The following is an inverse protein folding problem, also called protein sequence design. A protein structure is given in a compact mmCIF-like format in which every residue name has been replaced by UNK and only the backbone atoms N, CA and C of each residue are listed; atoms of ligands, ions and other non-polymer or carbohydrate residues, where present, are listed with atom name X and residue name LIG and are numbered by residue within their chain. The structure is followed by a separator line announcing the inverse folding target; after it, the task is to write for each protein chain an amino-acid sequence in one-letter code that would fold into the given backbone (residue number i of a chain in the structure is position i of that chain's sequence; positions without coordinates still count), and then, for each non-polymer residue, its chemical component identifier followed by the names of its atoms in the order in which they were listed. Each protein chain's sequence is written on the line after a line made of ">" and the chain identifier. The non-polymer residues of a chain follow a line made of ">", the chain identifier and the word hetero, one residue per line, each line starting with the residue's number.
data_IF_860221076518
#
_entry.id   IF_860221076518
#
_cell.length_a   1.000
_cell.length_b   1.000
_cell.length_c   1.000
_cell.angle_alpha   90.00
_cell.angle_beta   90.00
_cell.angle_gamma   90.00
#
_symmetry.space_group_name_H-M   'P 1'
#
loop_
_entity.id
_entity.type
_entity.pdbx_description
1 polymer ?
#
# COMPACT_ATOMS: atom_id res chain seq x y z
N UNK A 1 -91.86 21.67 51.71
CA UNK A 1 -90.66 21.97 52.24
C UNK A 1 -90.11 23.06 53.16
N UNK A 2 -90.21 22.72 54.61
CA UNK A 2 -90.62 23.30 55.50
C UNK A 2 -89.06 24.62 55.80
N UNK A 3 -88.89 25.60 56.39
CA UNK A 3 -87.97 26.13 56.37
C UNK A 3 -86.44 25.49 57.18
N UNK A 4 -86.70 24.28 57.81
CA UNK A 4 -85.95 23.87 59.06
C UNK A 4 -85.13 22.85 58.17
N UNK A 5 -86.25 21.97 57.01
CA UNK A 5 -85.19 21.37 55.99
C UNK A 5 -84.38 21.60 55.09
N UNK A 6 -85.07 23.24 55.32
CA UNK A 6 -83.92 23.89 53.79
C UNK A 6 -82.45 24.09 55.08
N UNK A 7 -82.61 24.46 56.10
CA UNK A 7 -81.10 24.85 57.04
C UNK A 7 -80.65 23.22 57.10
N UNK A 8 -81.35 22.59 57.37
CA UNK A 8 -80.05 20.81 57.34
C UNK A 8 -79.58 20.47 56.14
N UNK A 9 -80.26 20.88 55.39
CA UNK A 9 -79.75 20.72 53.31
C UNK A 9 -78.71 21.50 53.37
N UNK A 10 -78.80 22.74 54.08
CA UNK A 10 -77.08 23.78 53.76
C UNK A 10 -76.14 23.57 54.80
N UNK A 11 -76.23 22.92 55.83
CA UNK A 11 -75.44 22.44 57.03
C UNK A 11 -74.94 21.28 56.77
N UNK A 12 -75.80 20.49 55.66
CA UNK A 12 -75.05 18.85 55.47
C UNK A 12 -74.15 19.04 54.15
N UNK A 13 -74.96 20.25 53.32
CA UNK A 13 -73.79 20.50 52.14
C UNK A 13 -72.49 21.09 52.51
N UNK A 14 -72.56 22.03 53.67
CA UNK A 14 -71.21 22.73 54.45
C UNK A 14 -70.47 22.00 54.67
N UNK A 15 -70.73 20.79 55.68
CA UNK A 15 -69.65 19.83 56.07
C UNK A 15 -69.30 19.28 55.12
N UNK A 16 -70.13 18.64 54.35
CA UNK A 16 -69.84 17.54 53.27
C UNK A 16 -68.86 18.19 52.30
N UNK A 17 -69.00 19.68 52.05
CA UNK A 17 -67.70 20.42 51.01
C UNK A 17 -66.25 20.52 52.51
N UNK A 18 -66.19 20.95 53.70
CA UNK A 18 -65.47 21.00 54.43
C UNK A 18 -64.06 19.80 54.46
N UNK A 19 -65.07 18.46 54.26
CA UNK A 19 -64.75 17.30 54.77
C UNK A 19 -63.91 16.49 53.12
N UNK A 20 -64.53 16.72 51.96
CA UNK A 20 -63.98 17.05 51.03
C UNK A 20 -62.60 17.40 50.63
N UNK A 21 -62.77 18.60 50.95
CA UNK A 21 -61.89 19.83 50.74
C UNK A 21 -60.59 19.25 51.79
N UNK A 22 -60.55 19.13 52.98
CA UNK A 22 -59.41 18.23 53.93
C UNK A 22 -58.59 17.26 53.22
N UNK A 23 -59.68 16.41 52.42
CA UNK A 23 -58.95 15.19 52.27
C UNK A 23 -58.17 14.95 50.76
N UNK A 24 -58.74 15.96 49.87
CA UNK A 24 -57.85 16.59 48.42
C UNK A 24 -56.39 17.15 48.63
N UNK A 25 -56.44 17.60 50.32
CA UNK A 25 -54.52 18.55 50.32
C UNK A 25 -53.91 17.03 50.92
N UNK A 26 -54.21 15.50 51.85
CA UNK A 26 -53.63 14.40 52.04
C UNK A 26 -53.22 14.04 51.20
N UNK A 27 -53.74 13.68 49.79
CA UNK A 27 -53.78 12.94 48.53
C UNK A 27 -52.84 13.34 47.82
N UNK A 28 -52.33 14.71 47.65
CA UNK A 28 -51.44 15.67 46.61
C UNK A 28 -50.30 15.28 47.26
N UNK A 29 -50.23 15.97 48.67
CA UNK A 29 -48.68 15.08 49.03
C UNK A 29 -47.64 14.23 48.91
N UNK A 30 -47.83 13.07 49.12
CA UNK A 30 -47.50 11.74 49.12
C UNK A 30 -46.81 11.41 47.66
N UNK A 31 -47.64 11.71 46.82
CA UNK A 31 -47.09 11.29 45.37
C UNK A 31 -46.20 12.14 44.86
N UNK A 32 -46.16 13.67 45.14
CA UNK A 32 -45.04 14.54 45.09
C UNK A 32 -43.73 14.11 45.83
N UNK A 33 -44.06 13.58 46.73
CA UNK A 33 -42.50 13.54 47.15
C UNK A 33 -42.09 12.57 47.26
N UNK A 34 -42.64 11.40 47.05
CA UNK A 34 -42.01 10.08 46.60
C UNK A 34 -41.22 9.66 44.74
N UNK A 35 -41.79 10.62 43.71
CA UNK A 35 -41.74 11.43 43.04
C UNK A 35 -39.98 12.23 42.68
N UNK A 36 -40.26 13.38 43.75
CA UNK A 36 -38.80 13.58 44.33
C UNK A 36 -37.92 12.97 44.83
N UNK A 37 -37.66 12.44 45.42
CA UNK A 37 -37.00 11.43 46.26
C UNK A 37 -36.38 10.79 45.33
N UNK A 38 -37.05 9.85 44.49
CA UNK A 38 -36.59 9.43 43.50
C UNK A 38 -35.85 9.58 42.75
N UNK A 39 -36.20 11.11 41.69
CA UNK A 39 -35.32 11.91 41.00
C UNK A 39 -33.74 12.21 41.52
N UNK A 40 -34.06 12.39 42.97
CA UNK A 40 -32.98 13.50 43.66
C UNK A 40 -32.13 12.05 43.60
N UNK A 41 -32.21 10.91 44.30
CA UNK A 41 -32.03 9.57 44.02
C UNK A 41 -30.67 9.21 42.86
N UNK A 42 -31.32 9.37 41.96
CA UNK A 42 -31.15 8.70 40.39
C UNK A 42 -29.94 10.42 39.79
N UNK A 43 -30.20 11.29 40.39
CA UNK A 43 -29.20 12.56 40.26
C UNK A 43 -27.83 12.25 40.89
N UNK A 44 -28.25 12.03 42.24
CA UNK A 44 -27.02 11.63 43.42
C UNK A 44 -25.94 10.23 42.58
N UNK A 45 -26.59 9.32 42.13
CA UNK A 45 -26.21 8.19 41.93
C UNK A 45 -25.64 8.38 40.12
N UNK A 46 -25.93 9.06 39.37
CA UNK A 46 -25.63 9.80 38.27
C UNK A 46 -24.01 10.41 38.64
N UNK A 47 -24.08 11.35 39.46
CA UNK A 47 -23.25 12.64 39.45
C UNK A 47 -22.06 11.61 40.31
N UNK A 48 -22.48 10.06 40.83
CA UNK A 48 -21.29 9.31 41.59
C UNK A 48 -20.70 8.54 40.58
N UNK A 49 -21.69 8.02 39.16
CA UNK A 49 -20.70 7.76 38.24
C UNK A 49 -19.60 8.56 37.53
N UNK A 50 -20.28 9.60 37.21
CA UNK A 50 -19.51 10.61 36.72
C UNK A 50 -18.29 11.15 37.46
N UNK A 51 -18.32 10.90 38.76
CA UNK A 51 -17.43 11.00 39.93
C UNK A 51 -16.41 10.24 39.60
N UNK A 52 -16.45 8.85 39.79
CA UNK A 52 -15.88 7.90 39.50
C UNK A 52 -15.51 7.37 38.31
N UNK A 53 -16.24 8.12 37.01
CA UNK A 53 -15.27 8.12 35.30
C UNK A 53 -13.86 9.64 35.84
N UNK A 54 -14.37 10.33 36.76
CA UNK A 54 -13.34 11.24 36.63
C UNK A 54 -12.17 10.69 37.41
N UNK A 55 -12.34 10.01 38.53
CA UNK A 55 -11.12 9.68 39.41
C UNK A 55 -10.32 9.01 38.85
N UNK A 56 -11.00 7.43 38.19
CA UNK A 56 -10.26 6.67 36.94
C UNK A 56 -9.45 7.40 35.96
N UNK A 57 -10.13 8.33 35.10
CA UNK A 57 -9.51 9.29 34.01
C UNK A 57 -8.46 9.72 34.54
N UNK A 58 -8.66 10.50 35.64
CA UNK A 58 -7.11 11.42 36.56
C UNK A 58 -6.23 10.50 36.96
N UNK A 59 -6.54 9.27 37.64
CA UNK A 59 -5.55 8.04 37.86
C UNK A 59 -4.87 7.91 36.79
N UNK A 60 -5.64 7.96 35.58
CA UNK A 60 -4.95 7.20 34.64
C UNK A 60 -4.00 8.12 33.36
N UNK A 61 -4.81 9.21 33.10
CA UNK A 61 -3.78 10.17 33.07
C UNK A 61 -2.68 11.00 33.88
N UNK A 62 -2.83 10.82 34.88
CA UNK A 62 -1.54 11.07 36.07
C UNK A 62 -0.65 9.81 35.66
N UNK A 63 -0.60 8.43 35.69
CA UNK A 63 0.18 7.73 35.64
C UNK A 63 0.89 7.86 34.07
N UNK A 64 0.22 7.95 32.81
CA UNK A 64 1.02 8.37 32.00
C UNK A 64 1.27 9.68 31.33
N UNK A 65 0.86 10.40 32.18
CA UNK A 65 1.78 11.93 32.28
C UNK A 65 2.88 12.41 33.07
N UNK A 66 2.77 11.84 34.05
CA UNK A 66 4.47 11.69 34.90
C UNK A 66 4.85 10.28 35.29
N UNK A 67 5.04 9.73 33.88
CA UNK A 67 5.69 8.43 33.67
C UNK A 67 6.32 9.24 32.18
N UNK A 68 6.08 10.64 32.09
CA UNK A 68 7.11 11.11 31.15
C UNK A 68 7.82 11.77 31.06
N UNK A 69 9.24 11.32 31.10
CA UNK A 69 10.24 12.04 31.63
C UNK A 69 10.37 13.43 30.91
N UNK A 70 9.94 14.07 32.04
CA UNK A 70 9.93 16.18 32.23
C UNK A 70 11.89 16.40 31.71
N UNK A 71 12.06 16.03 30.56
CA UNK A 71 13.33 15.79 29.87
C UNK A 71 13.76 16.85 28.97
N UNK A 72 14.08 18.41 29.90
CA UNK A 72 14.66 19.70 29.46
C UNK A 72 15.72 19.82 28.61
N UNK A 73 16.11 18.41 27.84
CA UNK A 73 17.53 18.30 27.48
C UNK A 73 17.43 18.01 25.75
N UNK A 74 15.97 18.82 25.34
CA UNK A 74 16.22 19.70 23.96
C UNK A 74 16.68 20.63 23.50
N UNK A 75 17.37 21.30 24.68
CA UNK A 75 17.57 22.59 23.96
C UNK A 75 19.24 22.66 24.35
N UNK A 76 19.68 21.62 24.59
CA UNK A 76 21.39 20.79 24.88
C UNK A 76 21.73 20.14 23.91
N UNK A 77 21.01 18.94 23.26
CA UNK A 77 21.55 18.28 22.40
C UNK A 77 20.55 18.29 21.34
N UNK A 78 21.22 18.37 19.30
CA UNK A 78 20.50 18.95 18.16
C UNK A 78 20.06 17.32 17.90
N UNK A 79 20.26 16.01 18.39
CA UNK A 79 19.67 14.68 18.27
C UNK A 79 18.63 14.02 19.17
N UNK A 80 17.91 15.04 20.15
CA UNK A 80 17.28 14.59 21.47
C UNK A 80 16.11 14.60 21.12
N UNK A 81 15.43 15.25 20.07
CA UNK A 81 14.45 15.57 19.14
C UNK A 81 13.69 13.99 17.96
N UNK A 82 13.05 12.75 19.04
CA UNK A 82 12.28 11.87 18.51
C UNK A 82 11.25 12.57 18.19
N UNK A 83 10.93 13.38 18.47
CA UNK A 83 9.51 14.24 18.26
C UNK A 83 9.48 15.11 18.08
N UNK A 84 10.27 15.77 17.36
CA UNK A 84 10.01 17.42 16.43
C UNK A 84 9.18 17.46 15.64
N UNK A 85 8.01 18.01 15.94
CA UNK A 85 6.49 18.54 14.99
C UNK A 85 7.02 19.94 13.81
N UNK A 86 8.09 19.04 12.88
CA UNK A 86 8.40 19.77 12.07
C UNK A 86 7.04 19.48 10.56
N UNK A 87 6.87 20.10 9.72
CA UNK A 87 5.97 19.88 8.83
C UNK A 87 6.30 18.62 7.78
N UNK A 88 7.54 18.37 7.85
CA UNK A 88 8.51 17.27 6.97
C UNK A 88 8.41 16.21 7.97
N UNK A 89 7.94 15.55 8.93
CA UNK A 89 8.23 15.17 10.21
C UNK A 89 6.72 14.38 10.19
N UNK A 90 5.87 15.21 10.23
CA UNK A 90 4.45 15.17 10.42
C UNK A 90 3.97 14.23 9.20
N UNK A 91 4.41 14.88 8.13
CA UNK A 91 4.13 14.35 6.74
C UNK A 91 4.58 12.72 6.67
N UNK A 92 6.01 13.00 6.83
CA UNK A 92 6.23 11.32 7.37
C UNK A 92 5.77 9.99 8.34
N UNK A 93 5.25 10.78 9.38
CA UNK A 93 4.54 10.16 9.95
C UNK A 93 2.96 9.38 9.88
N UNK A 94 2.04 11.09 9.05
CA UNK A 94 0.63 10.66 8.27
C UNK A 94 1.41 9.25 7.00
N UNK A 95 2.14 9.48 6.32
CA UNK A 95 2.60 8.98 5.38
C UNK A 95 2.92 7.04 5.97
N UNK A 96 3.88 7.09 6.65
CA UNK A 96 3.76 5.93 7.47
C UNK A 96 2.82 5.00 8.36
N UNK A 97 1.98 6.12 8.41
CA UNK A 97 0.46 5.65 9.13
C UNK A 97 -0.03 4.78 8.00
N UNK A 98 -0.38 5.58 6.92
CA UNK A 98 -0.96 5.13 5.87
C UNK A 98 -0.73 3.92 4.88
N UNK A 99 0.76 3.89 5.04
CA UNK A 99 1.25 2.72 4.13
C UNK A 99 0.87 1.52 4.93
N UNK A 100 0.95 1.63 6.79
CA UNK A 100 0.76 0.71 7.98
C UNK A 100 -0.42 0.00 7.66
N UNK A 101 -1.86 1.07 7.22
CA UNK A 101 -2.78 0.47 7.11
C UNK A 101 -3.69 -0.45 6.23
N UNK A 102 -2.24 -0.01 5.09
CA UNK A 102 -2.34 -0.84 3.76
C UNK A 102 -1.11 -1.50 3.86
N UNK A 103 -0.57 -2.26 4.85
CA UNK A 103 0.72 -3.24 4.16
C UNK A 103 0.35 -4.29 3.68
N UNK A 104 -0.66 -4.83 4.35
CA UNK A 104 -1.14 -5.99 3.48
C UNK A 104 -1.72 -5.53 2.14
N UNK A 105 -2.17 -5.16 1.49
CA UNK A 105 -2.34 -4.83 0.19
C UNK A 105 -0.90 -4.50 -0.66
N UNK A 106 0.36 -4.48 -0.10
CA UNK A 106 1.62 -4.45 -0.91
C UNK A 106 2.04 -6.14 -0.97
N UNK A 107 1.75 -7.10 -0.10
CA UNK A 107 1.80 -8.23 -0.04
C UNK A 107 1.15 -9.27 -1.32
N UNK A 108 0.06 -8.43 -1.65
CA UNK A 108 -0.64 -9.09 -3.02
C UNK A 108 -0.24 -8.83 -4.24
N UNK A 109 0.23 -9.89 -4.78
CA UNK A 109 0.27 -9.75 -6.43
C UNK A 109 -0.31 -9.09 -7.28
N UNK A 110 0.06 -8.20 -8.50
CA UNK A 110 -1.05 -7.77 -9.55
C UNK A 110 -1.33 -9.13 -10.42
N UNK A 111 -0.84 -10.32 -10.51
CA UNK A 111 -1.26 -11.21 -11.27
C UNK A 111 -1.06 -12.65 -10.89
N UNK A 112 -1.21 -13.73 -11.83
CA UNK A 112 -0.98 -14.72 -11.64
C UNK A 112 -0.01 -15.64 -12.58
N UNK A 113 0.69 -14.86 -13.24
CA UNK A 113 1.28 -15.53 -14.47
C UNK A 113 3.00 -14.90 -13.92
N UNK A 114 2.98 -16.50 -13.74
CA UNK A 114 4.85 -16.65 -13.14
C UNK A 114 6.21 -15.93 -14.31
N UNK A 115 5.83 -15.88 -15.25
CA UNK A 115 6.58 -15.63 -16.22
C UNK A 115 6.91 -14.39 -16.25
N UNK A 116 8.58 -14.04 -16.20
CA UNK A 116 8.84 -12.26 -16.48
C UNK A 116 8.76 -11.81 -17.62
N UNK A 117 8.75 -10.68 -17.87
CA UNK A 117 8.23 -9.74 -18.89
C UNK A 117 9.04 -8.53 -18.77
N UNK A 118 10.22 -7.86 -19.99
CA UNK A 118 10.76 -6.77 -20.12
C UNK A 118 9.80 -5.51 -19.34
N UNK A 119 10.29 -4.93 -18.57
CA UNK A 119 10.14 -3.36 -18.34
C UNK A 119 11.63 -2.50 -18.13
N UNK A 120 11.29 -1.32 -19.22
CA UNK A 120 12.88 -0.59 -18.86
C UNK A 120 11.70 0.91 -18.21
N UNK A 121 13.07 1.08 -17.61
CA UNK A 121 12.95 2.63 -17.11
C UNK A 121 13.87 3.50 -17.56
N UNK A 122 13.45 4.51 -18.02
CA UNK A 122 14.47 5.25 -18.94
C UNK A 122 14.70 6.57 -17.75
N UNK A 123 16.37 7.12 -18.18
CA UNK A 123 17.23 7.90 -17.44
C UNK A 123 16.49 9.48 -16.90
N UNK A 124 16.25 9.12 -15.54
CA UNK A 124 15.91 10.64 -15.43
C UNK A 124 14.11 10.63 -14.88
N UNK A 125 13.77 9.30 -15.40
CA UNK A 125 12.02 8.80 -15.11
C UNK A 125 12.04 9.37 -13.67
N UNK A 126 10.57 10.08 -13.75
CA UNK A 126 10.03 10.17 -11.87
C UNK A 126 9.36 8.97 -11.30
N UNK A 127 10.02 8.88 -10.22
CA UNK A 127 8.80 7.65 -9.45
C UNK A 127 7.56 7.11 -9.73
N UNK A 128 6.99 8.47 -9.46
CA UNK A 128 5.72 8.56 -9.61
C UNK A 128 5.11 7.85 -11.64
N UNK A 129 5.99 8.66 -12.03
CA UNK A 129 5.73 7.78 -13.83
C UNK A 129 5.58 6.25 -13.88
N UNK A 130 7.16 5.81 -13.29
CA UNK A 130 7.57 4.74 -13.26
C UNK A 130 6.06 4.11 -12.76
N UNK A 131 5.68 3.57 -11.35
CA UNK A 131 4.65 3.28 -11.10
C UNK A 131 3.64 3.55 -11.74
N UNK A 132 3.30 4.14 -12.65
CA UNK A 132 1.83 4.50 -13.11
C UNK A 132 2.06 3.50 -14.44
N UNK A 133 3.34 3.23 -14.82
CA UNK A 133 3.77 2.83 -16.00
C UNK A 133 3.24 1.19 -15.31
N UNK A 134 3.76 0.51 -14.41
CA UNK A 134 3.86 -0.32 -13.18
C UNK A 134 2.82 -1.62 -14.01
N UNK A 135 1.56 -0.21 -13.33
CA UNK A 135 0.15 -0.55 -12.89
C UNK A 135 -0.42 -0.62 -14.04
N UNK A 136 -0.32 -0.11 -15.06
CA UNK A 136 -0.62 0.05 -16.58
C UNK A 136 -0.36 -1.08 -17.37
N UNK A 137 0.74 -1.83 -17.44
CA UNK A 137 1.30 -3.04 -17.47
C UNK A 137 0.98 -4.03 -17.22
N UNK A 138 0.79 -3.54 -15.73
CA UNK A 138 -0.37 -5.05 -14.69
C UNK A 138 0.76 -5.51 -13.76
N UNK A 139 2.24 -4.87 -13.36
CA UNK A 139 3.31 -5.60 -12.57
C UNK A 139 2.69 -5.26 -10.99
N UNK A 140 2.43 -4.11 -10.83
CA UNK A 140 1.62 -3.79 -9.36
C UNK A 140 0.13 -3.24 -9.61
N UNK A 141 -0.71 -3.72 -8.56
CA UNK A 141 -2.03 -3.29 -8.43
C UNK A 141 -2.52 -2.06 -8.28
N UNK A 142 -1.55 -1.34 -7.26
CA UNK A 142 -1.84 0.31 -7.08
C UNK A 142 -0.87 1.19 -7.26
N UNK A 143 -0.42 2.40 -8.03
CA UNK A 143 0.50 2.80 -8.26
C UNK A 143 0.54 4.09 -7.28
N UNK A 144 -0.30 4.55 -6.44
CA UNK A 144 -0.12 5.64 -5.47
C UNK A 144 0.37 4.58 -4.20
N UNK A 145 -0.43 3.53 -3.88
CA UNK A 145 0.32 2.51 -2.63
C UNK A 145 1.71 2.51 -2.82
N UNK A 146 2.78 1.87 -4.26
CA UNK A 146 3.56 1.53 -4.37
C UNK A 146 4.44 3.14 -4.56
N UNK A 147 4.49 3.92 -5.11
CA UNK A 147 4.58 5.53 -4.95
C UNK A 147 5.04 5.66 -3.34
N UNK A 148 3.69 5.82 -2.81
CA UNK A 148 4.16 5.73 -1.14
C UNK A 148 4.91 4.77 -0.46
N UNK A 149 5.00 3.70 -0.84
CA UNK A 149 6.19 2.82 0.01
C UNK A 149 7.12 3.17 -0.59
N UNK A 150 8.28 3.32 -1.59
CA UNK A 150 9.07 3.90 -2.36
C UNK A 150 9.18 5.31 -1.61
N UNK A 151 8.32 5.97 -1.30
CA UNK A 151 8.65 7.25 -0.67
C UNK A 151 8.90 7.03 0.96
N UNK A 152 8.62 6.05 1.57
CA UNK A 152 8.27 5.89 3.12
C UNK A 152 9.71 5.38 3.34
N UNK A 153 10.10 4.19 2.18
CA UNK A 153 10.84 3.80 2.87
C UNK A 153 12.72 4.39 1.91
N UNK A 154 12.46 5.04 1.15
CA UNK A 154 13.62 6.01 0.29
C UNK A 154 13.73 5.24 -0.53
N UNK A 155 13.73 4.08 -1.21
CA UNK A 155 13.79 3.27 -2.58
C UNK A 155 13.69 4.14 -3.38
N UNK A 156 12.81 4.96 -3.81
CA UNK A 156 12.97 5.94 -5.02
C UNK A 156 14.22 6.57 -5.37
N UNK A 157 15.31 6.83 -4.53
CA UNK A 157 16.36 7.27 -5.08
C UNK A 157 17.29 6.17 -5.42
N UNK A 158 17.07 4.86 -5.04
CA UNK A 158 17.83 3.74 -5.57
C UNK A 158 17.65 3.43 -6.67
N UNK A 159 16.37 3.83 -7.42
CA UNK A 159 15.91 3.02 -8.67
C UNK A 159 16.88 3.50 -9.75
N UNK A 160 17.57 2.42 -10.23
CA UNK A 160 18.05 1.87 -11.63
C UNK A 160 17.32 2.65 -12.58
N UNK A 161 18.12 3.44 -13.58
CA UNK A 161 17.68 3.21 -15.01
C UNK A 161 18.07 1.94 -15.60
N UNK A 162 17.38 1.48 -16.60
CA UNK A 162 17.96 -0.17 -17.49
C UNK A 162 16.65 -0.74 -17.92
N UNK A 163 16.61 -1.65 -18.11
CA UNK A 163 16.37 -2.72 -18.22
C UNK A 163 15.59 -3.68 -17.15
N UNK A 164 14.63 -4.36 -16.86
CA UNK A 164 14.56 -5.40 -15.52
C UNK A 164 13.27 -6.85 -16.10
N UNK A 165 13.37 -7.46 -15.73
CA UNK A 165 12.36 -8.62 -16.11
C UNK A 165 11.11 -9.00 -14.72
N UNK A 166 10.02 -8.53 -14.94
CA UNK A 166 9.48 -8.80 -14.07
C UNK A 166 8.24 -9.84 -13.77
N UNK A 167 7.48 -10.13 -13.03
CA UNK A 167 6.62 -11.39 -12.81
C UNK A 167 5.42 -10.56 -12.54
N UNK A 168 4.11 -10.65 -12.90
CA UNK A 168 2.69 -10.25 -12.56
C UNK A 168 2.84 -10.77 -10.84
N UNK A 169 3.49 -12.08 -10.33
CA UNK A 169 3.46 -13.06 -9.38
C UNK A 169 4.29 -11.82 -8.01
N UNK A 170 5.23 -11.14 -9.09
CA UNK A 170 5.79 -9.84 -7.72
C UNK A 170 5.31 -9.44 -6.80
N UNK A 171 4.95 -8.94 -5.70
CA UNK A 171 4.93 -8.30 -4.64
C UNK A 171 5.30 -6.94 -4.79
N UNK A 172 4.82 -5.56 -4.13
CA UNK A 172 5.17 -4.31 -4.63
C UNK A 172 6.47 -4.05 -3.93
N UNK A 173 6.63 -5.06 -2.72
CA UNK A 173 8.31 -4.75 -2.13
C UNK A 173 9.20 -5.35 -3.19
N UNK A 174 8.62 -6.53 -3.58
CA UNK A 174 9.89 -7.52 -4.55
C UNK A 174 9.95 -6.93 -6.21
N UNK A 175 8.98 -6.25 -6.37
CA UNK A 175 9.37 -5.30 -7.68
C UNK A 175 10.18 -4.01 -7.62
N UNK A 176 10.10 -3.32 -5.90
CA UNK A 176 10.89 -2.47 -6.06
C UNK A 176 12.12 -2.57 -5.94
N UNK A 177 12.42 -4.17 -5.09
CA UNK A 177 13.51 -5.02 -4.75
C UNK A 177 14.64 -4.86 -6.48
N UNK A 178 13.79 -5.61 -7.24
CA UNK A 178 14.15 -5.68 -8.55
C UNK A 178 14.69 -4.10 -9.39
N UNK A 179 13.89 -2.78 -9.08
CA UNK A 179 14.35 -1.86 -9.49
C UNK A 179 15.35 -1.26 -8.95
N UNK A 180 16.26 -1.97 -8.15
CA UNK A 180 17.14 -0.99 -7.08
C UNK A 180 18.61 -1.69 -7.80
N UNK A 181 18.36 -2.71 -9.11
CA UNK A 181 19.49 -3.40 -9.53
C UNK A 181 18.84 -4.25 -11.07
N UNK A 182 19.38 -2.94 -12.17
CA UNK A 182 18.89 -2.68 -13.62
C UNK A 182 19.71 -4.25 -13.74
N UNK A 183 19.09 -4.86 -15.26
CA UNK A 183 19.88 -6.06 -15.90
C UNK A 183 20.92 -5.49 -16.61
N UNK A 184 21.96 -4.94 -16.17
CA UNK A 184 23.05 -5.11 -16.60
C UNK A 184 22.82 -6.41 -17.53
N UNK A 185 23.38 -6.33 -18.90
CA UNK A 185 23.90 -6.79 -19.65
C UNK A 185 23.43 -7.14 -21.26
N UNK A 186 23.70 -6.43 -21.36
CA UNK A 186 24.15 -6.50 -22.95
C UNK A 186 25.44 -7.86 -23.09
N UNK A 187 24.77 -9.00 -23.35
CA UNK A 187 25.83 -10.05 -23.59
C UNK A 187 26.89 -9.62 -24.39
N UNK A 188 27.86 -9.04 -24.27
CA UNK A 188 29.17 -8.80 -25.53
C UNK A 188 30.08 -10.15 -26.13
N UNK A 189 29.56 -10.37 -26.84
CA UNK A 189 30.24 -11.66 -27.70
C UNK A 189 31.02 -11.12 -29.08
N UNK A 190 32.56 -11.35 -29.26
CA UNK A 190 33.44 -11.16 -29.90
C UNK A 190 33.51 -12.12 -30.54
N UNK A 191 33.68 -12.03 -32.06
CA UNK A 191 33.60 -12.94 -32.90
C UNK A 191 35.19 -12.56 -34.08
N UNK A 192 36.02 -12.73 -33.42
CA UNK A 192 37.79 -12.73 -34.10
C UNK A 192 37.46 -13.22 -35.83
N UNK A 193 38.27 -12.46 -36.48
CA UNK A 193 38.28 -12.89 -37.90
C UNK A 193 38.62 -14.48 -38.25
N UNK A 194 38.63 -15.40 -39.23
CA UNK A 194 39.00 -16.35 -39.46
C UNK A 194 37.91 -17.67 -38.18
N UNK A 195 36.76 -17.30 -37.24
CA UNK A 195 36.58 -18.41 -37.00
C UNK A 195 35.20 -18.86 -37.62
N UNK A 196 35.57 -20.03 -37.24
CA UNK A 196 34.79 -21.06 -38.10
C UNK A 196 32.71 -20.97 -38.13
N UNK A 197 31.79 -21.17 -38.13
CA UNK A 197 30.50 -21.36 -38.48
C UNK A 197 30.33 -22.43 -36.55
N UNK A 198 30.78 -23.27 -36.56
CA UNK A 198 31.07 -24.46 -35.49
C UNK A 198 31.69 -23.51 -34.03
N UNK A 199 32.60 -23.08 -34.49
CA UNK A 199 33.54 -22.10 -33.08
C UNK A 199 32.10 -21.02 -32.80
N UNK A 200 31.97 -20.19 -33.99
CA UNK A 200 30.73 -19.08 -33.33
C UNK A 200 29.44 -19.57 -32.64
N UNK A 201 28.86 -20.67 -33.03
CA UNK A 201 27.87 -21.26 -32.54
C UNK A 201 28.22 -22.06 -31.22
N UNK A 202 29.44 -22.39 -30.99
CA UNK A 202 29.78 -23.13 -29.67
C UNK A 202 30.01 -21.76 -28.63
N UNK A 203 30.79 -20.60 -29.22
CA UNK A 203 31.13 -19.46 -27.94
C UNK A 203 29.60 -18.50 -27.67
N UNK A 204 28.45 -18.45 -28.69
CA UNK A 204 27.40 -18.01 -28.50
C UNK A 204 26.21 -19.04 -27.84
N UNK A 205 26.43 -20.39 -27.55
CA UNK A 205 25.74 -21.01 -26.78
C UNK A 205 26.26 -20.81 -25.72
N UNK A 206 27.74 -20.86 -25.19
CA UNK A 206 28.47 -20.64 -23.96
C UNK A 206 28.08 -19.34 -23.45
N UNK A 207 27.69 -18.29 -24.34
CA UNK A 207 27.07 -16.85 -23.70
C UNK A 207 25.75 -16.66 -23.59
N UNK A 208 25.09 -18.23 -23.57
CA UNK A 208 23.43 -18.22 -23.50
C UNK A 208 22.61 -17.76 -24.16
N UNK A 209 22.85 -17.27 -25.26
CA UNK A 209 22.83 -16.26 -26.57
C UNK A 209 21.35 -17.32 -27.68
N UNK A 210 22.08 -18.20 -28.02
CA UNK A 210 21.11 -18.96 -28.62
C UNK A 210 22.02 -20.65 -29.07
N UNK A 211 20.96 -21.28 -28.75
CA UNK A 211 21.72 -23.03 -28.85
C UNK A 211 22.53 -23.40 -30.25
N UNK A 212 23.65 -23.92 -30.32
CA UNK A 212 24.27 -24.33 -30.68
C UNK A 212 23.88 -24.44 -32.49
N UNK A 213 22.77 -25.91 -31.70
CA UNK A 213 22.25 -26.86 -33.00
C UNK A 213 21.55 -25.64 -33.92
N UNK A 214 20.74 -24.59 -33.71
CA UNK A 214 20.12 -24.20 -33.96
C UNK A 214 20.61 -22.65 -34.41
N UNK A 215 21.76 -22.25 -34.10
CA UNK A 215 22.35 -21.12 -35.05
C UNK A 215 23.24 -22.04 -36.20
N UNK A 216 23.42 -23.21 -36.38
CA UNK A 216 24.16 -23.89 -37.27
C UNK A 216 23.28 -24.44 -38.22
N UNK A 217 21.83 -24.56 -37.91
CA UNK A 217 20.94 -24.85 -38.91
C UNK A 217 20.48 -23.74 -39.58
N UNK A 218 20.61 -22.73 -38.86
CA UNK A 218 20.58 -21.32 -39.69
C UNK A 218 21.10 -20.83 -40.62
N UNK A 219 22.53 -21.25 -40.50
CA UNK A 219 24.21 -21.17 -41.22
C UNK A 219 23.56 -22.04 -42.58
N UNK A 220 23.36 -23.77 -42.37
CA UNK A 220 23.40 -24.43 -43.38
C UNK A 220 21.99 -24.50 -44.19
N UNK A 221 20.95 -24.08 -43.20
CA UNK A 221 19.51 -23.58 -44.55
C UNK A 221 19.04 -22.29 -44.24
N UNK A 222 20.12 -21.04 -44.91
CA UNK A 222 19.62 -19.73 -44.74
C UNK A 222 18.21 -19.86 -45.24
N UNK A 223 17.52 -20.20 -46.47
CA UNK A 223 16.07 -20.01 -47.00
C UNK A 223 14.64 -20.43 -45.71
N UNK A 224 15.51 -21.22 -44.82
CA UNK A 224 14.23 -21.36 -43.56
C UNK A 224 14.37 -20.16 -42.81
N UNK A 225 15.19 -19.27 -42.79
CA UNK A 225 14.91 -17.77 -42.10
C UNK A 225 14.27 -17.13 -42.21
N UNK A 226 13.16 -16.89 -41.32
CA UNK A 226 11.78 -15.51 -41.71
C UNK A 226 12.33 -14.09 -42.23
N UNK A 227 13.92 -14.36 -42.01
CA UNK A 227 14.47 -12.78 -42.67
C UNK A 227 15.03 -12.85 -44.10
N UNK A 228 15.45 -14.08 -44.87
CA UNK A 228 15.87 -14.57 -46.08
C UNK A 228 15.09 -13.54 -47.25
N UNK A 229 14.08 -12.93 -47.32
CA UNK A 229 13.51 -12.00 -48.20
C UNK A 229 13.84 -10.95 -47.98
N UNK A 230 14.38 -10.25 -46.45
CA UNK A 230 14.81 -9.01 -46.32
C UNK A 230 15.48 -8.33 -46.70
N UNK A 231 16.76 -9.13 -47.05
CA UNK A 231 18.15 -8.63 -47.63
C UNK A 231 18.54 -9.44 -49.06
N UNK A 232 18.61 -8.27 -50.18
CA UNK A 232 19.17 -8.55 -51.11
C UNK A 232 20.56 -9.82 -51.31
N UNK A 233 21.47 -9.37 -50.63
CA UNK A 233 22.02 -10.65 -50.31
C UNK A 233 21.83 -11.64 -50.44
N UNK A 234 20.68 -12.24 -49.03
CA UNK A 234 20.24 -13.36 -49.31
C UNK A 234 19.62 -14.13 -50.72
N UNK A 235 19.12 -13.51 -51.28
CA UNK A 235 18.10 -13.77 -52.21
C UNK A 235 19.17 -14.12 -53.47
N UNK A 236 20.16 -13.76 -53.47
CA UNK A 236 21.57 -13.66 -54.36
C UNK A 236 22.47 -15.13 -53.77
N UNK A 237 22.13 -16.11 -52.89
CA UNK A 237 22.81 -17.24 -52.77
C UNK A 237 22.57 -18.47 -54.01
N UNK A 238 23.40 -19.20 -54.44
CA UNK A 238 22.87 -20.25 -54.56
C UNK A 238 22.38 -21.56 -53.92
N UNK A 239 21.56 -22.30 -54.82
CA UNK A 239 20.77 -22.97 -54.16
C UNK A 239 21.33 -23.77 -52.82
N UNK A 240 22.25 -24.11 -53.04
CA UNK A 240 23.84 -25.22 -52.17
C UNK A 240 24.01 -24.47 -50.97
N UNK A 241 24.43 -23.07 -51.09
CA UNK A 241 25.80 -21.94 -50.38
C UNK A 241 24.58 -22.27 -49.05
N UNK A 242 25.55 -21.89 -47.76
CA UNK A 242 25.67 -21.42 -46.67
C UNK A 242 25.97 -20.18 -46.42
N UNK A 243 25.98 -20.03 -45.06
CA UNK A 243 26.34 -18.42 -44.49
C UNK A 243 27.56 -18.60 -44.06
N UNK A 244 28.14 -20.03 -44.19
CA UNK A 244 29.82 -19.47 -43.75
C UNK A 244 30.52 -18.26 -44.00
N UNK A 245 31.24 -17.94 -43.46
CA UNK A 245 32.07 -16.72 -43.41
C UNK A 245 31.33 -15.36 -43.61
N UNK A 246 29.84 -15.08 -43.28
CA UNK A 246 29.20 -14.34 -44.16
C UNK A 246 28.53 -13.33 -42.61
N UNK A 247 29.29 -13.91 -41.11
CA UNK A 247 29.23 -13.10 -40.22
C UNK A 247 30.36 -12.76 -40.02
N UNK A 248 30.40 -11.02 -39.72
CA UNK A 248 30.81 -10.15 -39.78
C UNK A 248 31.67 -9.96 -38.32
N UNK A 249 33.42 -10.40 -38.65
CA UNK A 249 34.00 -9.91 -37.37
C UNK A 249 34.29 -8.97 -36.77
N UNK A 250 33.04 -8.29 -35.27
CA UNK A 250 32.95 -7.51 -34.56
C UNK A 250 32.46 -8.44 -33.06
N UNK A 251 32.29 -6.80 -32.00
CA UNK A 251 31.85 -7.38 -31.00
C UNK A 251 30.51 -7.15 -31.00
N UNK A 252 29.84 -7.82 -30.87
CA UNK A 252 28.14 -7.80 -30.66
C UNK A 252 27.53 -7.51 -29.59
N UNK A 253 26.36 -7.00 -29.82
CA UNK A 253 25.66 -6.61 -28.24
C UNK A 253 24.51 -7.50 -28.70
N UNK A 254 24.13 -8.36 -27.36
CA UNK A 254 22.86 -8.76 -27.76
C UNK A 254 21.96 -8.91 -25.89
N UNK A 255 20.65 -8.96 -25.90
CA UNK A 255 19.66 -8.36 -25.02
C UNK A 255 19.92 -10.06 -24.20
N UNK A 256 20.53 -9.92 -22.85
CA UNK A 256 20.19 -11.01 -22.44
C UNK A 256 18.38 -11.61 -22.42
N UNK A 257 18.44 -12.96 -22.83
CA UNK A 257 17.15 -13.83 -23.04
C UNK A 257 16.95 -13.80 -24.34
N UNK A 258 17.43 -14.21 -25.65
CA UNK A 258 17.19 -14.10 -26.74
C UNK A 258 17.05 -15.89 -26.71
N UNK A 259 16.80 -16.65 -26.25
CA UNK A 259 16.22 -18.27 -25.83
C UNK A 259 15.70 -18.23 -24.54
N UNK A 260 14.18 -18.70 -25.06
CA UNK A 260 13.36 -19.38 -23.92
C UNK A 260 12.49 -20.18 -24.93
N UNK A 261 11.84 -21.29 -24.73
CA UNK A 261 11.25 -22.26 -25.42
C UNK A 261 10.70 -22.12 -26.79
#
# INVERSE_FOLDING_TARGET
>A
MSIQEREQAVLYRRTQAEQEQNNWHNQLRGRALVTNILRGGLLLFVLGIVAAVWVVSSAHLGEQLLAAPQSTAGLIDPTANQFSLDPDSIEKQVLTLNLRLREDELSIPAGTNPRPRPFTVVPGEPARFIAARLAAEGFIADADLFNLYLRVTGLERNIEAGNFMLADTMTMPEVAEALQTALFEEALVTIPEGMRSEEIAERLSDANIIENDRFLAAVRTPRSLTIFDDYDFLQNLPADATLEGFLFPDTYRFPVLAATP
#
